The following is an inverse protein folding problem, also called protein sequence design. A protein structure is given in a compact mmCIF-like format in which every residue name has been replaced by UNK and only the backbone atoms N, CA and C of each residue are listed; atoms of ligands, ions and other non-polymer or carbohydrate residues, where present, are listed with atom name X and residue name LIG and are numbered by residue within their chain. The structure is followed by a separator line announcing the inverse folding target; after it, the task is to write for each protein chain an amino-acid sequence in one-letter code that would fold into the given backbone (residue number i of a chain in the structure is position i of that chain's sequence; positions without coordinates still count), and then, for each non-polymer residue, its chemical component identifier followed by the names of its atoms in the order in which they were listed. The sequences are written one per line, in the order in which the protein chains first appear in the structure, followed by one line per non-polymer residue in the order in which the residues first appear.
data_IF_272149739480
#
_entry.id   IF_272149739480
#
_cell.length_a   1.000
_cell.length_b   1.000
_cell.length_c   1.000
_cell.angle_alpha   90.00
_cell.angle_beta   90.00
_cell.angle_gamma   90.00
#
_symmetry.space_group_name_H-M   'P 1'
#
loop_
_entity.id
_entity.type
_entity.pdbx_description
1 polymer ?
#
# COMPACT_ATOMS: atom_id res chain seq x y z
N UNK A 1 -6.40 5.51 -28.00
CA UNK A 1 -5.96 5.92 -27.00
C UNK A 1 -6.18 7.02 -26.30
N UNK A 2 -7.13 7.26 -25.04
CA UNK A 2 -7.30 8.78 -24.47
C UNK A 2 -6.10 8.87 -23.62
N UNK A 3 -5.90 10.14 -23.42
CA UNK A 3 -5.02 10.88 -22.66
C UNK A 3 -5.45 11.15 -21.24
N UNK A 4 -4.68 10.87 -19.90
CA UNK A 4 -5.06 11.35 -18.49
C UNK A 4 -4.80 12.48 -18.46
N UNK A 5 -5.93 14.01 -18.48
CA UNK A 5 -5.29 15.18 -18.62
C UNK A 5 -5.27 15.45 -16.87
N UNK A 6 -3.88 15.94 -16.16
CA UNK A 6 -3.95 15.75 -15.07
C UNK A 6 -3.77 17.56 -14.62
N UNK A 7 -5.16 17.32 -13.34
CA UNK A 7 -4.71 19.06 -13.44
C UNK A 7 -3.18 19.75 -12.11
N UNK A 8 -2.50 20.49 -12.95
CA UNK A 8 -1.53 21.36 -12.24
C UNK A 8 -1.86 21.89 -11.05
N UNK A 9 -1.83 21.49 -10.29
CA UNK A 9 -1.81 22.52 -9.14
C UNK A 9 -0.88 23.41 -8.93
N UNK A 10 -1.10 25.13 -8.56
CA UNK A 10 0.50 26.04 -8.64
C UNK A 10 0.49 25.62 -6.95
N UNK A 11 1.75 25.53 -6.97
CA UNK A 11 2.44 25.67 -5.59
C UNK A 11 2.62 26.86 -5.37
N UNK A 12 1.88 27.61 -4.23
CA UNK A 12 2.24 28.75 -3.37
C UNK A 12 3.01 28.53 -2.39
N UNK A 13 3.88 29.82 -2.25
CA UNK A 13 4.69 29.60 -1.60
C UNK A 13 4.15 31.32 -0.45
N UNK A 14 3.90 30.58 1.26
CA UNK A 14 3.40 31.71 1.79
C UNK A 14 3.99 31.70 3.14
N UNK A 15 4.75 32.74 3.36
CA UNK A 15 5.51 33.16 4.08
C UNK A 15 5.41 33.20 5.52
N UNK A 16 6.18 32.37 6.65
CA UNK A 16 6.86 33.34 8.06
C UNK A 16 5.50 33.69 8.79
N UNK A 17 5.21 33.62 10.51
CA UNK A 17 6.10 33.18 11.54
C UNK A 17 5.42 33.07 12.50
N UNK A 18 5.80 33.09 14.00
CA UNK A 18 7.31 32.70 14.67
C UNK A 18 6.57 31.42 15.66
N UNK A 19 7.51 30.93 16.36
CA UNK A 19 7.25 30.28 17.68
C UNK A 19 6.69 31.47 18.75
N UNK A 20 5.34 30.92 19.58
CA UNK A 20 4.99 31.31 20.89
C UNK A 20 4.64 29.86 22.16
N UNK A 21 5.26 29.64 22.10
CA UNK A 21 5.72 28.75 23.55
C UNK A 21 4.57 29.12 24.73
N UNK A 22 3.52 28.57 24.63
CA UNK A 22 2.72 28.82 25.97
C UNK A 22 2.28 27.45 26.47
N UNK A 23 2.88 27.39 27.85
CA UNK A 23 2.80 26.24 28.66
C UNK A 23 1.78 26.46 29.44
N UNK A 24 0.22 26.30 29.86
CA UNK A 24 -0.44 26.34 30.37
C UNK A 24 -0.76 24.84 30.58
N UNK A 25 -0.27 24.54 32.48
CA UNK A 25 -0.62 23.49 32.51
C UNK A 25 -1.88 24.10 33.70
N UNK A 26 -3.00 22.94 33.96
CA UNK A 26 -4.40 23.54 34.60
C UNK A 26 -4.45 21.58 34.63
N UNK A 27 -4.41 20.97 35.88
CA UNK A 27 -5.39 19.99 36.54
C UNK A 27 -6.59 20.16 36.50
N UNK A 28 -7.62 19.82 36.47
CA UNK A 28 -8.93 20.01 37.03
C UNK A 28 -10.33 19.34 36.18
N UNK A 29 -10.88 18.43 36.80
CA UNK A 29 -11.89 17.43 36.72
C UNK A 29 -12.87 17.73 35.66
N UNK A 30 -13.65 16.84 35.24
CA UNK A 30 -14.59 17.30 34.15
C UNK A 30 -16.32 17.21 34.60
N UNK A 31 -17.20 17.54 33.97
CA UNK A 31 -18.13 17.64 34.17
C UNK A 31 -19.34 18.02 32.98
N UNK A 32 -19.72 17.08 32.65
CA UNK A 32 -21.08 17.51 31.52
C UNK A 32 -21.02 17.17 30.05
N UNK A 33 -20.61 16.13 29.92
CA UNK A 33 -21.12 16.00 28.43
C UNK A 33 -22.15 15.15 28.21
N UNK A 34 -23.77 15.62 27.41
CA UNK A 34 -24.56 14.74 27.18
C UNK A 34 -24.80 15.85 25.74
N UNK A 35 -23.90 14.90 24.73
CA UNK A 35 -23.73 15.26 23.33
C UNK A 35 -24.85 13.56 23.11
N UNK A 36 -25.51 13.65 22.89
CA UNK A 36 -26.37 12.45 21.97
C UNK A 36 -25.45 11.56 21.21
N UNK A 37 -25.48 10.37 21.75
CA UNK A 37 -25.04 9.34 21.05
C UNK A 37 -25.50 9.04 19.86
N UNK A 38 -25.30 9.61 18.36
CA UNK A 38 -25.61 8.94 17.13
C UNK A 38 -24.60 7.16 17.12
N UNK A 39 -25.03 6.00 17.85
CA UNK A 39 -24.31 5.14 17.12
C UNK A 39 -24.69 5.23 15.46
N UNK A 40 -23.69 5.53 14.57
CA UNK A 40 -23.67 4.91 13.43
C UNK A 40 -23.30 3.62 13.90
N UNK A 41 -23.96 2.83 13.86
CA UNK A 41 -23.66 1.32 13.27
C UNK A 41 -23.19 0.75 12.58
N UNK A 42 -21.94 1.42 11.55
CA UNK A 42 -21.62 0.64 10.10
C UNK A 42 -20.24 0.37 11.36
N UNK A 43 -20.02 -0.45 11.80
CA UNK A 43 -18.72 -1.26 12.50
C UNK A 43 -17.93 -1.70 11.46
N UNK A 44 -16.57 -1.42 11.39
CA UNK A 44 -16.01 -2.28 10.17
C UNK A 44 -16.45 -3.72 10.48
N UNK A 45 -16.59 -4.23 8.98
CA UNK A 45 -16.90 -5.40 8.94
C UNK A 45 -15.55 -6.23 9.15
N UNK A 46 -15.14 -7.01 10.17
CA UNK A 46 -13.75 -7.77 10.82
C UNK A 46 -13.69 -8.39 9.25
N UNK A 47 -13.97 -9.16 8.70
CA UNK A 47 -13.71 -9.74 7.33
C UNK A 47 -12.79 -9.26 6.81
N UNK A 48 -11.77 -9.52 6.66
CA UNK A 48 -11.03 -9.18 5.39
C UNK A 48 -10.90 -9.19 3.66
N UNK A 49 -11.00 -8.31 2.77
CA UNK A 49 -11.64 -7.99 1.68
C UNK A 49 -11.01 -9.65 0.24
N UNK A 50 -12.01 -10.12 -0.09
CA UNK A 50 -11.55 -11.36 -0.95
C UNK A 50 -10.44 -10.91 -1.84
N UNK A 51 -9.97 -9.41 -2.04
CA UNK A 51 -8.74 -9.72 -2.47
C UNK A 51 -7.39 -9.53 -1.84
N UNK A 52 -7.97 -10.03 -0.58
CA UNK A 52 -6.58 -9.69 0.05
C UNK A 52 -5.46 -10.85 -0.27
N UNK A 53 -4.30 -10.63 -0.31
CA UNK A 53 -2.91 -11.84 -1.17
C UNK A 53 -2.88 -12.39 0.71
N UNK A 54 -2.85 -13.87 0.30
CA UNK A 54 -2.67 -14.43 1.33
C UNK A 54 -1.48 -15.66 1.41
N UNK A 55 -0.82 -16.10 0.36
CA UNK A 55 0.17 -16.44 -0.16
C UNK A 55 0.88 -16.46 -1.70
N UNK A 56 2.36 -15.81 -1.49
CA UNK A 56 2.86 -15.74 -2.54
C UNK A 56 3.97 -16.65 -2.60
N UNK A 57 3.62 -17.57 -3.72
CA UNK A 57 4.69 -18.81 -4.09
C UNK A 57 5.88 -18.61 -5.14
N UNK A 58 7.19 -19.53 -5.21
CA UNK A 58 7.72 -19.14 -6.34
C UNK A 58 8.39 -17.68 -6.18
N UNK A 59 9.03 -17.39 -7.18
CA UNK A 59 10.12 -16.25 -7.32
C UNK A 59 9.53 -15.53 -8.42
N UNK A 60 10.74 -14.71 -8.69
CA UNK A 60 10.95 -13.65 -9.46
C UNK A 60 11.23 -13.74 -10.89
N UNK A 61 12.53 -14.88 -10.94
CA UNK A 61 13.42 -15.38 -11.72
C UNK A 61 12.71 -16.65 -12.87
N UNK A 62 11.85 -17.32 -11.51
CA UNK A 62 11.45 -18.77 -12.03
C UNK A 62 9.90 -18.93 -12.67
N UNK A 63 9.32 -17.05 -12.14
CA UNK A 63 7.54 -16.97 -12.26
C UNK A 63 7.13 -17.23 -10.35
N UNK A 64 6.17 -16.56 -10.44
CA UNK A 64 5.86 -16.70 -9.11
C UNK A 64 3.93 -16.56 -9.12
N UNK A 65 3.21 -16.81 -8.04
CA UNK A 65 1.75 -16.61 -8.02
C UNK A 65 1.39 -16.28 -6.52
N UNK A 66 0.20 -15.49 -7.10
CA UNK A 66 -0.01 -14.22 -5.97
C UNK A 66 -1.93 -14.95 -5.28
N UNK A 67 -1.95 -15.77 -4.41
CA UNK A 67 -2.69 -15.66 -4.15
C UNK A 67 -3.79 -14.72 -3.50
N UNK A 68 -4.88 -15.00 -3.55
CA UNK A 68 -5.90 -14.43 -2.97
C UNK A 68 -6.80 -14.96 -2.02
N UNK A 69 -7.70 -14.20 -1.20
CA UNK A 69 -8.60 -15.16 0.19
C UNK A 69 -9.59 -15.87 -0.51
N UNK A 70 -9.96 -14.77 -2.12
CA UNK A 70 -10.88 -15.46 -2.42
C UNK A 70 -11.18 -16.44 -3.26
N UNK A 71 -9.88 -17.51 -3.03
CA UNK A 71 -9.54 -18.78 -4.14
C UNK A 71 -8.78 -18.19 -5.29
N UNK A 72 -8.87 -16.64 -5.95
CA UNK A 72 -7.98 -16.52 -6.75
C UNK A 72 -6.37 -16.15 -6.96
N UNK A 73 -6.05 -16.43 -7.94
CA UNK A 73 -4.33 -16.24 -8.25
C UNK A 73 -4.15 -15.76 -9.14
N UNK A 74 -3.22 -15.20 -9.64
CA UNK A 74 -2.50 -13.69 -10.74
C UNK A 74 -1.04 -14.82 -10.81
N UNK A 75 -0.73 -15.01 -11.81
CA UNK A 75 0.76 -15.22 -12.33
C UNK A 75 1.28 -14.31 -13.24
N UNK A 76 1.92 -13.33 -12.39
CA UNK A 76 2.41 -12.48 -13.35
C UNK A 76 3.65 -13.30 -14.15
N UNK A 77 4.35 -12.14 -15.20
CA UNK A 77 5.28 -12.66 -15.96
C UNK A 77 6.90 -12.89 -14.81
N UNK A 78 8.14 -13.35 -15.62
CA UNK A 78 8.90 -13.29 -15.19
C UNK A 78 9.89 -11.69 -15.41
N UNK A 79 10.61 -11.51 -14.25
CA UNK A 79 11.53 -11.08 -14.20
C UNK A 79 12.30 -10.63 -15.52
N UNK A 80 13.15 -11.18 -16.24
CA UNK A 80 13.54 -11.42 -17.69
C UNK A 80 12.33 -11.02 -18.60
N UNK A 81 10.95 -11.81 -18.70
CA UNK A 81 10.15 -11.47 -19.35
C UNK A 81 9.58 -10.03 -19.30
N UNK A 82 9.44 -9.28 -17.68
CA UNK A 82 9.05 -8.12 -18.25
C UNK A 82 9.95 -7.13 -18.37
N UNK A 83 11.47 -7.41 -18.53
CA UNK A 83 12.00 -6.83 -19.07
C UNK A 83 12.60 -6.85 -20.58
N UNK A 84 12.56 -7.78 -20.63
CA UNK A 84 12.51 -7.92 -22.48
C UNK A 84 11.14 -7.12 -23.13
N UNK A 85 9.78 -6.92 -22.50
CA UNK A 85 8.38 -5.94 -22.82
C UNK A 85 9.41 -4.69 -22.82
N UNK A 86 9.93 -4.49 -21.98
CA UNK A 86 10.82 -3.21 -21.47
C UNK A 86 11.94 -2.11 -23.06
N UNK A 87 12.37 -3.18 -23.33
CA UNK A 87 13.09 -2.99 -24.54
C UNK A 87 12.37 -3.15 -25.88
N UNK A 88 11.10 -3.14 -25.96
CA UNK A 88 10.04 -2.52 -27.40
C UNK A 88 9.57 -1.40 -27.11
N UNK A 89 10.12 -0.33 -26.05
CA UNK A 89 9.97 1.28 -26.02
C UNK A 89 11.08 1.66 -27.43
N UNK A 90 10.35 1.97 -27.93
CA UNK A 90 11.75 3.09 -28.52
C UNK A 90 12.39 4.26 -28.26
N UNK A 91 10.81 4.67 -27.27
CA UNK A 91 11.70 6.21 -26.68
C UNK A 91 12.86 6.22 -25.62
N UNK A 92 13.84 6.29 -25.00
CA UNK A 92 14.87 6.01 -23.94
C UNK A 92 14.31 6.43 -23.15
N UNK A 93 13.37 7.20 -22.68
CA UNK A 93 12.56 7.87 -21.33
C UNK A 93 11.32 6.50 -20.97
N UNK A 94 10.75 5.83 -21.87
CA UNK A 94 10.12 5.06 -21.38
C UNK A 94 10.15 3.66 -21.40
N UNK A 95 11.78 3.46 -21.89
CA UNK A 95 12.09 2.12 -21.61
C UNK A 95 12.86 2.04 -19.84
N UNK A 96 13.46 3.70 -19.87
CA UNK A 96 14.28 3.46 -18.20
C UNK A 96 12.90 3.36 -17.20
N UNK A 97 12.17 4.21 -17.69
CA UNK A 97 10.75 3.77 -16.77
C UNK A 97 10.03 2.66 -16.47
N UNK A 98 9.83 2.17 -17.78
CA UNK A 98 9.63 0.40 -17.69
C UNK A 98 10.49 0.07 -16.73
N UNK A 99 11.77 -0.12 -17.01
CA UNK A 99 12.73 -0.91 -16.51
C UNK A 99 13.04 -0.82 -14.64
N UNK A 100 13.04 0.35 -14.54
CA UNK A 100 12.48 0.98 -13.32
C UNK A 100 11.26 0.11 -12.54
N UNK A 101 9.94 0.57 -13.04
CA UNK A 101 8.74 -0.10 -12.47
C UNK A 101 9.16 -1.73 -12.34
N UNK A 102 9.49 -2.28 -13.23
CA UNK A 102 9.74 -3.74 -13.32
C UNK A 102 10.43 -3.92 -12.50
N UNK A 103 11.76 -3.14 -12.43
CA UNK A 103 13.05 -3.56 -11.10
C UNK A 103 12.39 -3.08 -9.20
N UNK A 104 11.40 -2.02 -9.87
CA UNK A 104 10.82 -1.63 -8.12
C UNK A 104 9.91 -2.47 -7.82
N UNK A 105 8.82 -3.59 -8.58
CA UNK A 105 7.79 -4.30 -8.42
C UNK A 105 8.65 -5.48 -8.01
N UNK A 106 9.35 -5.96 -8.59
CA UNK A 106 10.14 -7.49 -8.25
C UNK A 106 10.66 -7.41 -7.25
N UNK A 107 11.57 -5.94 -6.70
CA UNK A 107 12.41 -6.16 -5.34
C UNK A 107 11.52 -6.20 -4.16
N UNK A 108 10.21 -5.75 -4.39
CA UNK A 108 9.45 -5.84 -3.62
C UNK A 108 9.08 -6.80 -3.12
N UNK A 109 9.01 -8.03 -4.20
CA UNK A 109 8.21 -8.96 -3.56
C UNK A 109 8.73 -10.22 -2.65
N UNK A 110 9.65 -9.67 -2.29
CA UNK A 110 10.51 -10.57 -0.85
C UNK A 110 9.91 -9.83 0.32
N UNK A 111 9.73 -8.73 0.32
CA UNK A 111 9.30 -7.82 1.32
C UNK A 111 7.99 -7.94 1.75
N UNK A 112 6.97 -8.53 0.34
CA UNK A 112 5.97 -9.10 0.52
C UNK A 112 5.41 -10.30 1.22
N UNK A 113 6.61 -11.16 0.31
CA UNK A 113 6.49 -13.04 1.42
C UNK A 113 7.07 -12.60 2.77
N UNK A 114 8.02 -11.95 3.43
CA UNK A 114 8.34 -11.78 4.52
C UNK A 114 7.22 -11.23 5.25
N UNK A 115 6.20 -10.17 4.81
CA UNK A 115 5.18 -9.66 5.35
C UNK A 115 4.23 -10.64 5.52
N UNK A 116 3.69 -11.32 4.86
CA UNK A 116 3.07 -12.41 4.91
C UNK A 116 3.29 -13.36 6.11
N UNK A 117 4.61 -14.22 5.63
CA UNK A 117 5.23 -15.22 7.20
C UNK A 117 5.53 -14.53 8.42
N UNK A 118 5.28 -13.19 8.88
CA UNK A 118 5.10 -12.52 9.52
C UNK A 118 3.34 -12.58 10.00
N UNK A 119 2.96 -12.38 9.40
CA UNK A 119 1.57 -12.41 9.16
C UNK A 119 0.99 -13.65 9.92
N UNK A 120 1.41 -15.06 9.08
CA UNK A 120 0.84 -16.37 9.41
C UNK A 120 1.12 -16.61 10.89
N UNK A 121 2.38 -16.36 11.44
CA UNK A 121 3.34 -16.37 12.51
C UNK A 121 2.21 -15.67 13.80
N UNK A 122 1.80 -14.60 13.34
CA UNK A 122 1.38 -13.66 14.08
C UNK A 122 -0.12 -14.02 14.62
N UNK A 123 -1.03 -14.73 13.87
CA UNK A 123 -2.10 -15.42 13.66
C UNK A 123 -1.82 -16.68 14.01
N UNK A 124 -1.07 -17.78 13.55
CA UNK A 124 -1.04 -18.84 15.00
C UNK A 124 -0.67 -18.50 16.45
N UNK A 125 0.16 -17.41 16.76
CA UNK A 125 0.29 -17.36 17.84
C UNK A 125 -0.80 -16.58 18.86
N UNK A 126 -1.84 -15.96 17.98
CA UNK A 126 -3.21 -15.55 18.57
C UNK A 126 -4.25 -16.63 18.89
N UNK A 127 -3.90 -17.52 18.10
CA UNK A 127 -4.68 -19.10 18.47
C UNK A 127 -4.30 -19.84 19.33
N UNK A 128 -3.29 -20.05 20.28
CA UNK A 128 -2.37 -20.75 21.48
C UNK A 128 -3.11 -20.04 22.43
#
# INVERSE_FOLDING_TARGET
MRRPTFPLRPLTPSLRAPSLAILVLVLGLPLGVTAGLATAADGPTDEAPGDTIVDVTGDAGNGFGIHHLDGTALYPPTDSEALAECSAYERFGHRVRCRTEVRTWYRDLADLQQALEHAHDAAIGATV
#
